data_IF_037186784479
#
_entry.id   IF_037186784479
#
_cell.length_a   1.000
_cell.length_b   1.000
_cell.length_c   1.000
_cell.angle_alpha   90.00
_cell.angle_beta   90.00
_cell.angle_gamma   90.00
#
_symmetry.space_group_name_H-M   'P 1'
#
loop_
_entity.id
_entity.type
_entity.pdbx_description
1 polymer ?
#
# COMPACT_ATOMS: atom_id res chain seq x y z
N UNK A 1 12.45 -3.16 9.04
CA UNK A 1 12.19 -2.56 8.00
C UNK A 1 12.50 -2.88 6.83
N UNK A 2 11.94 -2.64 5.56
CA UNK A 2 11.70 -3.53 4.00
C UNK A 2 13.34 -3.31 3.53
N UNK A 3 14.01 -3.70 3.14
CA UNK A 3 15.31 -3.14 1.94
C UNK A 3 14.93 -3.26 1.00
N UNK A 4 15.88 -2.69 -0.13
CA UNK A 4 15.98 -2.48 -1.20
C UNK A 4 15.26 -3.70 -2.48
N UNK A 5 15.70 -4.90 -2.12
CA UNK A 5 15.94 -5.90 -2.70
C UNK A 5 14.57 -6.70 -2.35
N UNK A 6 13.79 -6.56 -1.05
CA UNK A 6 12.16 -6.86 -1.02
C UNK A 6 11.69 -6.35 -2.33
N UNK A 7 11.96 -5.06 -2.56
CA UNK A 7 10.90 -4.60 -3.50
C UNK A 7 10.99 -4.91 -4.77
N UNK A 8 12.34 -6.02 -5.04
CA UNK A 8 12.11 -6.23 -6.37
C UNK A 8 11.59 -7.52 -6.64
N UNK A 9 11.10 -7.61 -8.03
CA UNK A 9 10.92 -8.64 -8.55
C UNK A 9 11.35 -10.04 -8.30
N UNK A 10 11.18 -10.86 -7.98
CA UNK A 10 11.70 -12.28 -7.57
C UNK A 10 12.59 -12.09 -6.36
N UNK A 11 12.58 -10.70 -5.71
CA UNK A 11 13.25 -10.73 -4.31
C UNK A 11 12.73 -10.95 -3.15
N UNK A 12 13.99 -10.90 -1.75
CA UNK A 12 13.66 -11.50 -0.74
C UNK A 12 12.07 -11.69 -0.43
N UNK A 13 10.91 -12.69 0.35
CA UNK A 13 9.73 -12.27 1.10
C UNK A 13 10.40 -11.67 1.79
N UNK A 14 9.61 -10.69 2.28
CA UNK A 14 9.26 -9.66 3.79
C UNK A 14 7.64 -9.64 4.49
N UNK A 15 7.60 -9.64 5.19
CA UNK A 15 6.83 -9.55 6.09
C UNK A 15 6.71 -8.50 7.39
N UNK A 16 5.74 -7.51 7.82
CA UNK A 16 5.71 -7.13 8.95
C UNK A 16 4.44 -7.30 9.48
N UNK A 17 4.32 -7.94 10.57
CA UNK A 17 3.27 -7.74 11.13
C UNK A 17 2.77 -7.23 12.29
N UNK A 18 1.31 -6.72 12.12
CA UNK A 18 0.78 -5.90 13.42
C UNK A 18 0.31 -6.08 14.34
N UNK A 19 0.96 -5.72 15.76
CA UNK A 19 1.19 -5.70 17.19
C UNK A 19 -0.15 -6.90 17.84
N UNK A 20 -1.00 -6.72 16.98
CA UNK A 20 -2.57 -7.36 17.16
C UNK A 20 -2.53 -8.72 16.91
N UNK A 21 -1.91 -8.81 15.33
CA UNK A 21 -2.01 -10.34 14.97
C UNK A 21 -0.53 -11.02 16.13
N UNK A 22 0.39 -10.14 16.13
CA UNK A 22 1.62 -11.04 17.06
C UNK A 22 0.72 -11.07 17.82
N UNK A 23 0.15 -10.56 19.01
CA UNK A 23 -0.12 -10.91 20.31
C UNK A 23 -1.17 -12.40 19.88
N UNK A 24 -2.14 -12.05 19.16
CA UNK A 24 -3.13 -12.81 19.13
C UNK A 24 -2.93 -14.66 18.35
N UNK A 25 -2.23 -14.62 17.67
CA UNK A 25 -1.10 -15.81 16.87
C UNK A 25 0.04 -16.22 17.31
N UNK A 26 1.00 -15.38 17.90
CA UNK A 26 2.06 -15.63 17.98
C UNK A 26 2.55 -15.57 19.66
N UNK A 27 1.47 -15.08 20.47
CA UNK A 27 1.71 -15.07 21.92
C UNK A 27 2.44 -13.79 22.42
N UNK A 28 2.94 -13.26 21.13
CA UNK A 28 3.96 -11.64 21.37
C UNK A 28 5.23 -12.33 21.77
N UNK A 29 5.55 -13.39 21.09
CA UNK A 29 6.92 -14.02 21.05
C UNK A 29 8.04 -13.24 20.28
N UNK A 30 8.81 -12.79 21.14
CA UNK A 30 10.01 -12.40 20.89
C UNK A 30 11.53 -12.16 20.09
N UNK A 31 11.21 -13.77 19.81
CA UNK A 31 11.80 -14.63 18.96
C UNK A 31 11.23 -14.26 17.34
N UNK A 32 9.85 -13.58 17.26
CA UNK A 32 9.33 -13.75 16.11
C UNK A 32 10.41 -13.01 14.76
N UNK A 33 10.87 -12.60 15.31
CA UNK A 33 11.70 -12.07 13.96
C UNK A 33 12.73 -12.83 13.64
N UNK A 34 13.30 -12.90 12.13
CA UNK A 34 13.67 -14.07 11.32
C UNK A 34 13.04 -15.46 10.92
N UNK A 35 11.86 -15.49 11.60
CA UNK A 35 11.26 -16.68 11.24
C UNK A 35 9.98 -16.73 10.25
N UNK A 36 9.86 -18.00 9.99
CA UNK A 36 9.38 -18.16 8.42
C UNK A 36 8.20 -18.02 8.34
N UNK A 37 6.97 -17.52 8.00
CA UNK A 37 5.99 -17.38 7.92
C UNK A 37 5.23 -18.07 6.72
N UNK A 38 4.12 -19.15 6.25
CA UNK A 38 3.74 -19.31 4.87
C UNK A 38 2.29 -18.31 4.77
N UNK A 39 2.00 -18.08 3.31
CA UNK A 39 0.99 -17.22 3.28
C UNK A 39 0.51 -17.62 2.10
N UNK A 40 -0.72 -18.08 1.83
CA UNK A 40 -1.23 -19.00 0.31
C UNK A 40 0.08 -19.92 0.24
N UNK A 41 0.63 -20.70 0.66
CA UNK A 41 1.74 -21.84 0.39
C UNK A 41 3.01 -21.32 0.08
N UNK A 42 3.16 -19.85 0.34
CA UNK A 42 4.21 -19.31 0.19
C UNK A 42 5.14 -18.80 1.43
N UNK A 43 6.83 -18.98 1.47
CA UNK A 43 7.23 -18.39 2.64
C UNK A 43 7.45 -16.92 2.71
N UNK A 44 7.56 -16.32 3.66
CA UNK A 44 7.80 -15.03 3.97
C UNK A 44 8.53 -14.88 5.16
N UNK A 45 9.55 -13.96 5.36
CA UNK A 45 10.28 -14.06 6.63
C UNK A 45 10.12 -12.63 7.18
N UNK A 46 9.67 -12.72 8.63
CA UNK A 46 9.34 -12.00 9.77
C UNK A 46 10.89 -10.82 9.92
N UNK A 47 10.34 -9.89 9.49
CA UNK A 47 11.46 -8.66 9.48
C UNK A 47 11.16 -7.26 10.57
N UNK A 48 9.86 -7.56 10.64
CA UNK A 48 9.85 -6.60 11.61
C UNK A 48 7.61 -7.00 12.96
N UNK A 49 7.67 -6.67 13.91
CA UNK A 49 6.43 -5.88 14.93
C UNK A 49 6.39 -4.69 14.68
N UNK A 50 4.87 -4.16 14.09
CA UNK A 50 4.80 -3.09 13.94
C UNK A 50 4.05 -2.70 14.96
N UNK A 51 4.30 -1.01 15.93
CA UNK A 51 3.94 -0.86 17.47
C UNK A 51 2.51 -0.43 17.37
N UNK A 52 1.95 -0.89 18.16
CA UNK A 52 0.23 -0.35 18.22
C UNK A 52 0.13 1.05 17.98
N UNK A 53 -0.29 1.17 16.97
CA UNK A 53 -0.81 2.88 16.65
C UNK A 53 -1.80 2.50 15.64
N UNK A 54 -2.79 3.61 15.43
CA UNK A 54 -4.03 3.82 14.30
C UNK A 54 -3.12 3.88 13.11
N UNK A 55 -3.77 3.03 12.11
CA UNK A 55 -3.13 3.01 10.76
C UNK A 55 -3.87 2.51 9.91
N UNK A 56 -3.53 3.10 8.91
CA UNK A 56 -4.14 2.96 7.85
C UNK A 56 -3.40 1.61 6.56
N UNK A 57 -4.11 0.72 6.06
CA UNK A 57 -5.75 0.74 6.47
C UNK A 57 -5.75 0.01 8.12
N UNK A 58 -7.19 0.38 8.05
CA UNK A 58 -7.41 -0.17 9.89
C UNK A 58 -7.10 -1.25 10.84
N UNK A 59 -7.35 -1.92 9.71
CA UNK A 59 -7.76 -3.53 9.31
C UNK A 59 -6.76 -4.61 8.75
N UNK A 60 -5.66 -3.98 8.56
CA UNK A 60 -4.15 -4.89 8.13
C UNK A 60 -3.82 -5.70 9.38
N UNK A 61 -3.17 -6.61 8.82
CA UNK A 61 -2.80 -8.16 10.01
C UNK A 61 -1.31 -7.66 9.90
N UNK A 62 -0.98 -7.70 8.52
CA UNK A 62 0.42 -7.37 8.28
C UNK A 62 0.78 -6.82 7.25
N UNK A 63 2.16 -6.63 6.70
CA UNK A 63 2.32 -5.60 5.47
C UNK A 63 3.49 -6.69 4.42
N UNK A 64 3.27 -6.33 3.59
CA UNK A 64 4.54 -7.11 2.73
C UNK A 64 4.29 -6.13 1.47
N UNK A 65 6.17 -6.08 0.70
CA UNK A 65 6.36 -5.45 -0.24
C UNK A 65 5.40 -5.28 -1.95
N UNK A 66 4.97 -4.78 -2.12
CA UNK A 66 4.63 -4.80 -3.79
C UNK A 66 5.82 -5.02 -4.42
N UNK A 67 6.36 -5.97 -5.32
CA UNK A 67 6.89 -6.39 -6.28
C UNK A 67 6.25 -6.03 -7.20
N UNK A 68 6.48 -4.58 -7.96
CA UNK A 68 6.23 -3.80 -9.09
C UNK A 68 7.39 -4.25 -10.15
N UNK A 69 6.18 -4.99 -11.16
CA UNK A 69 7.48 -5.63 -12.43
C UNK A 69 7.49 -4.30 -13.28
N UNK A 70 8.57 -3.53 -13.31
CA UNK A 70 8.65 -2.74 -14.14
C UNK A 70 7.93 -2.66 -15.45
N UNK A 71 8.26 -3.68 -16.24
CA UNK A 71 7.93 -4.20 -17.83
C UNK A 71 6.17 -4.73 -17.48
N UNK A 72 5.67 -4.97 -16.33
CA UNK A 72 3.99 -4.85 -16.44
C UNK A 72 3.37 -3.47 -16.51
N UNK A 73 3.03 -3.40 -18.12
CA UNK A 73 1.88 -2.44 -18.26
C UNK A 73 0.47 -2.15 -16.88
N UNK A 74 0.97 -2.06 -15.62
CA UNK A 74 -0.35 -1.84 -14.93
C UNK A 74 -1.48 -0.51 -15.17
N UNK A 75 -0.94 0.51 -16.06
CA UNK A 75 -2.03 1.62 -16.36
C UNK A 75 -2.97 1.29 -16.44
N UNK A 76 -4.09 0.17 -16.78
CA UNK A 76 -5.26 -0.02 -16.78
C UNK A 76 -5.95 -1.03 -15.02
N UNK A 77 -4.53 -0.85 -14.16
CA UNK A 77 -4.89 -1.53 -13.18
C UNK A 77 -5.69 -1.29 -12.20
N UNK A 78 -6.55 -1.50 -11.40
CA UNK A 78 -7.34 -0.79 -10.66
C UNK A 78 -7.49 -1.70 -9.03
N UNK A 79 -6.05 -1.98 -8.60
CA UNK A 79 -6.40 -3.13 -7.42
C UNK A 79 -5.24 -2.51 -6.10
N UNK A 80 -4.52 -1.33 -6.50
CA UNK A 80 -4.28 -0.38 -5.29
C UNK A 80 -4.62 0.85 -5.17
N UNK A 81 -5.25 1.58 -4.36
CA UNK A 81 -5.16 2.83 -3.74
C UNK A 81 -4.26 3.39 -3.25
N UNK A 82 -4.86 4.71 -3.84
CA UNK A 82 -3.15 5.87 -3.89
C UNK A 82 -3.14 6.84 -2.58
N UNK A 83 -2.36 6.83 -1.74
CA UNK A 83 -2.69 8.00 -0.26
C UNK A 83 -1.35 8.94 -0.99
N UNK A 84 -2.22 10.12 -0.90
CA UNK A 84 -1.29 11.08 -1.60
C UNK A 84 -1.09 12.34 -0.31
N UNK A 85 0.15 13.11 0.20
CA UNK A 85 0.11 14.38 1.09
C UNK A 85 0.15 15.67 0.25
N UNK A 86 -0.73 16.00 0.70
CA UNK A 86 -0.84 17.46 0.26
C UNK A 86 0.15 18.47 0.63
N UNK A 87 0.64 19.56 0.05
CA UNK A 87 1.63 20.72 0.19
C UNK A 87 0.88 21.44 1.59
N UNK A 88 1.44 21.70 2.23
CA UNK A 88 1.25 23.05 3.68
C UNK A 88 0.50 24.43 2.51
N UNK A 89 -0.60 24.38 3.10
CA UNK A 89 -1.66 25.64 2.69
C UNK A 89 -2.57 25.16 2.15
N UNK A 90 -2.62 23.97 1.05
CA UNK A 90 -3.21 23.53 -0.25
C UNK A 90 -4.01 22.87 0.67
N UNK A 91 -5.79 23.15 -0.39
CA UNK A 91 -6.91 23.29 0.09
C UNK A 91 -6.77 21.61 -0.65
N UNK A 92 -8.08 21.06 -0.16
CA UNK A 92 -8.56 19.69 -1.04
C UNK A 92 -9.11 19.80 -2.58
N UNK A 93 -10.00 21.03 -2.04
CA UNK A 93 -10.76 21.48 -3.40
C UNK A 93 -9.85 21.56 -4.66
N UNK A 94 -8.46 22.55 -4.47
CA UNK A 94 -7.22 22.92 -5.18
C UNK A 94 -6.58 22.17 -5.47
N UNK A 95 -6.54 21.00 -4.85
CA UNK A 95 -5.70 19.54 -5.18
C UNK A 95 -6.50 18.58 -6.46
N UNK A 96 -8.22 18.77 -6.00
CA UNK A 96 -9.25 18.08 -6.47
C UNK A 96 -9.32 18.62 -8.29
N UNK A 97 -9.16 20.05 -8.52
CA UNK A 97 -8.93 20.44 -9.42
C UNK A 97 -7.79 20.65 -10.63
N UNK A 98 -6.55 20.28 -9.47
CA UNK A 98 -5.42 19.84 -10.29
C UNK A 98 -5.39 18.24 -10.87
N UNK A 99 -6.05 17.73 -10.13
CA UNK A 99 -6.03 16.19 -10.02
C UNK A 99 -6.43 15.91 -11.56
N UNK A 100 -8.08 16.61 -11.86
CA UNK A 100 -8.87 16.44 -12.34
C UNK A 100 -8.24 16.84 -14.11
N UNK A 101 -7.44 18.10 -14.02
CA UNK A 101 -6.85 18.09 -14.77
C UNK A 101 -5.51 17.23 -15.23
N UNK A 102 -4.96 16.45 -15.15
CA UNK A 102 -4.45 15.50 -14.91
C UNK A 102 -5.17 14.18 -15.83
N UNK A 103 -6.03 14.02 -14.80
CA UNK A 103 -7.28 12.76 -15.20
C UNK A 103 -8.00 13.09 -17.02
N UNK A 104 -7.72 14.64 -17.03
CA UNK A 104 -8.09 14.73 -18.40
C UNK A 104 -7.17 14.31 -19.44
N UNK A 105 -5.92 14.74 -19.01
CA UNK A 105 -4.64 14.29 -20.16
C UNK A 105 -4.55 13.12 -20.36
N UNK A 106 -4.87 12.22 -19.11
CA UNK A 106 -4.79 11.07 -19.00
C UNK A 106 -5.52 10.27 -20.12
N UNK A 107 -6.60 10.36 -19.95
CA UNK A 107 -7.59 9.88 -20.53
C UNK A 107 -7.56 10.48 -21.70
N UNK A 108 -7.19 11.53 -22.58
CA UNK A 108 -6.61 12.33 -23.73
C UNK A 108 -5.68 11.08 -24.34
N UNK A 109 -4.88 11.03 -23.61
CA UNK A 109 -3.28 10.14 -24.06
C UNK A 109 -3.75 8.65 -24.06
N UNK A 110 -4.70 7.93 -23.14
CA UNK A 110 -4.66 6.79 -23.05
C UNK A 110 -6.31 5.89 -22.88
N UNK A 111 -6.63 6.58 -24.16
CA UNK A 111 -8.40 6.55 -24.21
C UNK A 111 -8.76 4.73 -23.27
N UNK A 112 -8.28 3.85 -23.96
CA UNK A 112 -8.55 2.36 -23.79
C UNK A 112 -8.43 2.33 -22.03
N UNK A 113 -7.67 2.95 -21.46
CA UNK A 113 -7.29 2.74 -19.82
C UNK A 113 -8.34 4.02 -18.99
N UNK A 114 -8.26 5.04 -19.38
CA UNK A 114 -8.85 5.92 -18.52
C UNK A 114 -10.55 6.35 -19.14
N UNK A 115 -11.20 6.12 -20.23
CA UNK A 115 -12.32 6.40 -20.61
C UNK A 115 -13.84 5.71 -19.80
N UNK A 116 -14.45 6.04 -19.12
CA UNK A 116 -14.98 5.68 -18.06
C UNK A 116 -14.86 5.76 -16.87
N UNK A 117 -13.16 6.22 -16.24
CA UNK A 117 -12.88 6.14 -15.16
C UNK A 117 -12.99 7.99 -14.35
N UNK A 118 -13.39 7.82 -13.28
CA UNK A 118 -13.16 8.88 -12.45
C UNK A 118 -12.06 8.79 -11.28
N UNK A 119 -11.39 10.03 -10.91
CA UNK A 119 -10.65 9.77 -9.44
C UNK A 119 -11.10 10.88 -8.52
N UNK A 120 -11.33 10.59 -7.58
CA UNK A 120 -12.27 11.45 -6.61
C UNK A 120 -11.00 11.63 -5.05
N UNK A 121 -10.93 12.57 -4.54
CA UNK A 121 -9.69 12.77 -3.67
C UNK A 121 -11.01 12.89 -2.30
N UNK A 122 -10.57 12.06 -1.45
CA UNK A 122 -10.88 12.10 0.07
C UNK A 122 -10.25 12.40 1.17
N UNK A 123 -10.66 13.22 2.18
CA UNK A 123 -8.82 13.35 3.20
C UNK A 123 -9.20 11.67 3.81
N UNK A 124 -7.67 11.50 4.33
CA UNK A 124 -7.46 10.41 5.15
C UNK A 124 -8.18 10.11 6.62
N UNK A 125 -8.55 11.25 6.87
CA UNK A 125 -9.38 11.30 8.40
C UNK A 125 -10.85 11.08 7.84
N UNK A 126 -11.41 11.25 6.78
CA UNK A 126 -12.59 10.58 7.03
C UNK A 126 -12.75 9.05 6.19
N UNK A 127 -11.44 8.45 6.28
CA UNK A 127 -11.15 7.07 6.28
C UNK A 127 -10.24 6.30 7.37
N UNK A 128 -10.22 7.03 8.59
CA UNK A 128 -9.56 6.81 9.70
C UNK A 128 -10.53 6.79 10.70
N UNK A 129 -11.45 5.86 10.91
CA UNK A 129 -12.45 6.59 12.18
C UNK A 129 -12.13 5.76 13.10
#
# INVERSE_FOLDING_TARGET
MFTPEEYRPGGPRALVLSDGLWRRRFGADRDILGKSLTLDGTPFTVVGVMAPRRMYPPDAEFWTTTALDPEFDARGARHLSALGRLNPGTSLAAATEELTLVQRRLADRFPRQYAGYGMRLIGLRDRVI
#
